data_IF_348981214758
#
_entry.id   IF_348981214758
#
_cell.length_a   1.000
_cell.length_b   1.000
_cell.length_c   1.000
_cell.angle_alpha   90.00
_cell.angle_beta   90.00
_cell.angle_gamma   90.00
#
_symmetry.space_group_name_H-M   'P 1'
#
loop_
_entity.id
_entity.type
_entity.pdbx_description
1 polymer ?
#
# COMPACT_ATOMS: atom_id res chain seq x y z
N UNK A 1 6.70 -13.57 1.58
CA UNK A 1 7.82 -12.75 2.92
C UNK A 1 7.16 -11.48 2.66
N UNK A 2 6.32 -10.60 3.73
CA UNK A 2 5.91 -9.01 3.82
C UNK A 2 7.18 -8.41 4.05
N UNK A 3 6.59 -7.46 3.97
CA UNK A 3 7.41 -5.87 4.35
C UNK A 3 8.10 -5.46 5.29
N UNK A 4 7.78 -5.85 6.58
CA UNK A 4 8.36 -6.29 8.01
C UNK A 4 9.16 -7.88 7.60
N UNK A 5 9.84 -8.31 7.00
CA UNK A 5 10.31 -9.34 6.36
C UNK A 5 9.71 -10.80 7.15
N UNK A 6 8.65 -10.45 7.60
CA UNK A 6 7.93 -12.06 8.35
C UNK A 6 7.54 -12.72 7.06
N UNK A 7 7.40 -14.26 7.22
CA UNK A 7 7.25 -15.57 6.61
C UNK A 7 5.97 -15.38 6.72
N UNK A 8 4.99 -15.56 5.80
CA UNK A 8 3.42 -15.75 6.02
C UNK A 8 2.67 -16.41 4.79
N UNK A 9 2.06 -17.67 5.52
CA UNK A 9 2.32 -19.24 4.69
C UNK A 9 0.50 -19.47 4.05
N UNK A 10 0.28 -19.82 3.70
CA UNK A 10 -1.07 -19.93 2.74
C UNK A 10 -1.48 -21.36 2.78
N UNK A 11 -1.99 -21.71 3.75
CA UNK A 11 -2.59 -23.23 3.54
C UNK A 11 -3.33 -23.66 2.51
N UNK A 12 -4.36 -22.77 1.97
CA UNK A 12 -5.61 -22.41 1.08
C UNK A 12 -5.66 -21.47 0.45
N UNK A 13 -6.53 -21.12 -0.93
CA UNK A 13 -5.99 -20.02 -1.70
C UNK A 13 -7.32 -18.70 -0.81
N UNK A 14 -6.73 -17.82 -0.79
CA UNK A 14 -7.09 -16.65 -0.01
C UNK A 14 -7.99 -15.97 -0.91
N UNK A 15 -9.32 -16.14 -0.06
CA UNK A 15 -10.81 -15.33 -0.86
C UNK A 15 -11.78 -14.72 -0.09
N UNK A 16 -11.05 -14.12 1.34
CA UNK A 16 -11.53 -13.42 2.14
C UNK A 16 -10.85 -12.43 2.48
N UNK A 17 -11.06 -11.56 2.30
CA UNK A 17 -9.42 -9.93 2.76
C UNK A 17 -10.45 -9.11 3.41
N UNK A 18 -9.89 -9.03 4.51
CA UNK A 18 -10.23 -7.29 5.09
C UNK A 18 -8.85 -6.56 4.89
N UNK A 19 -9.05 -5.08 4.61
CA UNK A 19 -7.78 -3.91 4.10
C UNK A 19 -8.34 -2.95 5.24
N UNK A 20 -6.95 -3.02 6.07
CA UNK A 20 -7.03 -1.90 6.96
C UNK A 20 -6.24 -0.51 6.38
N UNK A 21 -6.47 -0.69 5.25
CA UNK A 21 -5.67 0.50 4.91
C UNK A 21 -6.04 1.07 3.36
N UNK A 22 -6.75 2.47 3.30
CA UNK A 22 -7.30 2.40 2.23
C UNK A 22 -6.17 2.65 0.60
N UNK A 23 -4.92 3.11 1.12
CA UNK A 23 -3.50 2.80 0.28
C UNK A 23 -3.71 1.21 -0.14
N UNK A 24 -4.16 0.25 0.21
CA UNK A 24 -3.81 -0.98 -0.25
C UNK A 24 -5.18 -1.28 -0.56
N UNK A 25 -6.29 -1.00 -0.66
CA UNK A 25 -7.58 -0.86 -1.60
C UNK A 25 -7.08 -0.56 -2.91
N UNK A 26 -6.23 0.17 -3.39
CA UNK A 26 -6.39 0.67 -4.63
C UNK A 26 -5.56 -0.46 -5.09
N UNK A 27 -4.61 -1.20 -4.28
CA UNK A 27 -4.29 -2.10 -5.60
C UNK A 27 -5.16 -3.33 -5.66
N UNK A 28 -6.25 -3.49 -4.66
CA UNK A 28 -7.38 -4.33 -5.04
C UNK A 28 -7.86 -4.06 -6.15
N UNK A 29 -8.54 -2.72 -6.30
CA UNK A 29 -9.31 -1.87 -7.31
C UNK A 29 -8.78 -2.46 -8.35
N UNK A 30 -7.37 -1.88 -8.76
CA UNK A 30 -6.16 -2.09 -10.07
C UNK A 30 -5.95 -3.51 -10.48
N UNK A 31 -6.05 -4.51 -9.60
CA UNK A 31 -6.15 -5.96 -9.83
C UNK A 31 -7.85 -6.91 -9.73
N UNK A 32 -8.61 -5.57 -9.65
CA UNK A 32 -10.34 -6.04 -9.96
C UNK A 32 -10.66 -7.29 -9.29
N UNK A 33 -10.42 -7.38 -7.81
CA UNK A 33 -10.52 -8.45 -7.25
C UNK A 33 -11.13 -7.96 -5.37
N UNK A 34 -11.96 -6.81 -5.82
CA UNK A 34 -12.76 -6.13 -4.70
C UNK A 34 -13.64 -6.97 -4.37
N UNK A 35 -14.29 -8.25 -4.90
CA UNK A 35 -15.18 -8.52 -4.38
C UNK A 35 -14.86 -9.62 -3.08
N UNK A 36 -13.11 -9.80 -2.95
CA UNK A 36 -12.49 -10.69 -2.55
C UNK A 36 -12.60 -9.69 -0.77
N UNK A 37 -12.82 -8.79 -0.76
CA UNK A 37 -13.39 -7.94 0.28
C UNK A 37 -14.24 -7.73 0.73
N UNK A 38 -14.35 -8.63 2.39
CA UNK A 38 -15.22 -8.13 2.96
C UNK A 38 -15.28 -7.42 4.32
N UNK A 39 -14.27 -6.97 4.44
CA UNK A 39 -13.98 -5.58 5.38
C UNK A 39 -13.06 -4.80 5.27
N UNK A 40 -13.38 -3.14 5.26
CA UNK A 40 -12.61 -2.21 5.01
C UNK A 40 -12.44 -1.40 6.02
N UNK A 41 -11.68 -0.11 6.49
CA UNK A 41 -11.79 0.71 7.76
C UNK A 41 -12.89 1.80 6.89
N UNK A 42 -13.12 2.96 8.60
CA UNK A 42 -14.21 3.47 8.16
C UNK A 42 -13.74 4.84 7.02
N UNK A 43 -12.43 5.00 6.66
CA UNK A 43 -11.42 5.96 6.30
C UNK A 43 -11.56 5.73 4.44
N UNK A 44 -11.95 4.37 4.18
CA UNK A 44 -11.74 3.80 3.12
C UNK A 44 -12.79 3.66 2.04
N UNK A 45 -12.75 4.65 0.90
CA UNK A 45 -13.89 5.12 -0.04
C UNK A 45 -14.13 4.64 -1.34
N UNK A 46 -12.87 3.59 -1.03
CA UNK A 46 -12.64 3.21 -2.51
C UNK A 46 -12.91 1.93 -3.56
N UNK A 47 -13.70 0.51 -2.08
CA UNK A 47 -14.22 -0.42 -2.27
C UNK A 47 -16.01 -0.06 -1.05
N UNK A 48 -16.60 -0.58 -1.58
CA UNK A 48 -17.96 -1.14 -1.04
C UNK A 48 -17.81 -2.20 -0.24
N UNK A 49 -17.77 -2.21 1.37
CA UNK A 49 -17.74 -3.66 1.93
C UNK A 49 -18.05 -3.07 3.41
N UNK A 50 -18.44 -4.56 3.99
CA UNK A 50 -18.58 -3.98 5.93
C UNK A 50 -17.48 -3.13 6.11
N UNK A 51 -17.71 -2.47 7.25
CA UNK A 51 -17.22 -0.92 8.01
C UNK A 51 -16.77 -2.13 9.15
N UNK A 52 -15.27 -1.77 9.16
CA UNK A 52 -14.78 -2.65 10.82
C UNK A 52 -13.77 -1.00 11.90
N UNK A 53 -14.28 -0.31 11.31
CA UNK A 53 -13.82 1.04 12.39
C UNK A 53 -12.76 1.80 12.39
N UNK A 54 -11.59 2.19 12.99
CA UNK A 54 -10.63 2.88 12.45
C UNK A 54 -9.68 2.04 11.94
N UNK A 55 -8.73 2.61 11.89
CA UNK A 55 -7.06 2.20 11.03
C UNK A 55 -6.40 1.46 12.41
N UNK A 56 -6.18 2.17 13.89
CA UNK A 56 -5.70 1.88 14.67
C UNK A 56 -6.63 2.77 16.30
N UNK A 57 -6.96 1.70 16.88
CA UNK A 57 -7.03 0.57 17.10
C UNK A 57 -7.21 -0.32 16.87
N UNK A 58 -7.47 -1.33 15.66
CA UNK A 58 -8.63 -2.11 14.81
C UNK A 58 -9.46 -2.58 16.21
N UNK A 59 -10.68 -2.76 15.43
CA UNK A 59 -11.49 -3.36 16.07
C UNK A 59 -11.61 -5.39 15.97
N UNK A 60 -10.74 -5.81 17.07
CA UNK A 60 -10.83 -6.80 16.49
C UNK A 60 -11.53 -8.25 16.92
N UNK A 61 -12.90 -7.53 17.34
CA UNK A 61 -14.31 -8.24 17.58
C UNK A 61 -15.08 -8.24 16.62
N UNK A 62 -15.14 -7.01 15.32
CA UNK A 62 -15.33 -7.22 14.22
C UNK A 62 -14.72 -7.94 13.13
N UNK A 63 -13.72 -8.06 13.24
CA UNK A 63 -12.78 -8.32 12.34
C UNK A 63 -12.84 -10.04 12.34
N UNK A 64 -12.84 -10.44 13.40
CA UNK A 64 -12.87 -12.21 14.24
C UNK A 64 -14.01 -12.64 13.61
N UNK A 65 -15.05 -11.40 14.07
CA UNK A 65 -16.95 -12.20 13.41
C UNK A 65 -17.08 -12.49 12.04
N UNK A 66 -15.84 -11.33 11.14
CA UNK A 66 -16.16 -11.69 9.84
C UNK A 66 -15.19 -13.26 9.18
N UNK A 67 -14.52 -13.47 10.17
CA UNK A 67 -13.82 -14.62 9.84
C UNK A 67 -12.91 -14.88 8.37
N UNK A 68 -11.89 -13.89 8.16
CA UNK A 68 -11.23 -13.46 6.72
C UNK A 68 -10.10 -14.44 6.91
N UNK A 69 -9.70 -14.54 5.73
CA UNK A 69 -8.36 -15.51 5.35
C UNK A 69 -6.76 -14.49 5.45
N UNK A 70 -7.08 -13.44 5.50
CA UNK A 70 -6.03 -12.40 5.60
C UNK A 70 -6.53 -11.08 6.03
N UNK A 71 -5.90 -10.52 6.82
CA UNK A 71 -6.24 -9.09 7.11
C UNK A 71 -4.77 -8.14 6.16
N UNK A 72 -4.99 -7.42 5.05
CA UNK A 72 -3.65 -6.35 4.53
C UNK A 72 -3.42 -5.11 5.58
N UNK A 73 -1.99 -4.57 6.14
CA UNK A 73 -1.76 -3.31 6.64
C UNK A 73 -1.24 -2.41 5.83
N UNK A 74 -0.53 -1.48 6.50
CA UNK A 74 0.15 -0.85 5.92
C UNK A 74 1.57 -0.80 7.33
N UNK A 75 2.56 -0.57 6.86
CA UNK A 75 3.83 -0.48 7.91
C UNK A 75 3.42 0.83 8.81
N UNK A 76 4.60 1.10 9.29
CA UNK A 76 4.60 1.97 10.48
C UNK A 76 3.87 1.83 11.73
N UNK A 77 2.59 3.04 11.57
CA UNK A 77 1.79 2.80 13.09
C UNK A 77 0.79 2.06 13.14
N UNK A 78 0.51 0.82 12.04
CA UNK A 78 -0.06 -0.31 12.39
C UNK A 78 0.56 -1.51 12.43
N UNK A 79 1.76 -1.53 12.46
CA UNK A 79 3.05 -2.46 12.94
C UNK A 79 2.52 -3.38 14.37
N UNK A 80 1.67 -2.15 15.57
CA UNK A 80 1.51 -3.27 16.86
C UNK A 80 0.10 -3.76 16.42
N UNK A 81 -0.39 -3.32 15.41
CA UNK A 81 -2.08 -4.13 15.53
C UNK A 81 -1.51 -5.75 14.27
N UNK A 82 -0.25 -5.78 13.76
CA UNK A 82 0.00 -7.06 13.72
C UNK A 82 0.27 -8.28 14.58
N UNK A 83 0.86 -8.04 16.03
CA UNK A 83 0.74 -8.94 16.87
C UNK A 83 -0.52 -9.10 17.35
N UNK A 84 -1.37 -8.12 17.48
CA UNK A 84 -2.48 -8.32 18.21
C UNK A 84 -3.99 -9.40 17.21
N UNK A 85 -4.00 -8.93 16.01
CA UNK A 85 -4.50 -10.09 14.89
C UNK A 85 -3.96 -11.68 15.39
N UNK A 86 -2.46 -11.72 15.03
CA UNK A 86 -1.84 -13.11 15.18
C UNK A 86 -2.24 -13.33 16.39
N UNK A 87 -2.06 -13.01 17.67
CA UNK A 87 -2.75 -13.34 18.78
C UNK A 87 -4.29 -13.97 18.94
N UNK A 88 -5.06 -13.40 18.20
CA UNK A 88 -6.31 -13.79 17.54
C UNK A 88 -6.86 -14.72 16.69
N UNK A 89 -5.56 -15.29 16.15
CA UNK A 89 -5.43 -16.25 15.07
C UNK A 89 -5.39 -15.88 13.77
N UNK A 90 -5.67 -14.80 13.91
CA UNK A 90 -5.68 -14.06 11.92
C UNK A 90 -4.56 -13.78 11.51
N UNK A 91 -4.31 -13.98 10.33
CA UNK A 91 -3.26 -14.15 9.37
C UNK A 91 -3.36 -12.25 8.62
N UNK A 92 -1.97 -11.72 9.05
CA UNK A 92 -2.04 -10.74 8.81
C UNK A 92 -0.85 -10.61 7.87
N UNK A 93 -0.82 -9.56 6.78
CA UNK A 93 0.55 -9.32 5.75
C UNK A 93 0.77 -7.33 5.71
N UNK A 94 1.80 -7.58 5.55
CA UNK A 94 2.10 -5.98 5.60
C UNK A 94 2.65 -5.53 4.27
N UNK A 95 1.80 -4.44 3.55
CA UNK A 95 2.51 -4.11 2.78
C UNK A 95 2.51 -2.10 2.68
N UNK A 96 4.13 -1.84 2.55
CA UNK A 96 4.62 -0.45 2.91
C UNK A 96 5.57 -0.06 1.87
N UNK A 97 4.91 0.00 0.49
CA UNK A 97 6.09 0.40 0.00
C UNK A 97 6.99 1.44 -0.35
N UNK A 98 8.21 1.73 0.01
CA UNK A 98 8.85 3.30 -0.04
C UNK A 98 9.36 3.75 -0.87
N UNK A 99 9.48 2.47 -2.63
CA UNK A 99 9.25 3.18 -3.45
C UNK A 99 8.65 2.66 -4.78
N UNK A 100 9.04 3.08 -5.95
CA UNK A 100 8.71 2.92 -7.32
C UNK A 100 8.74 1.25 -7.67
N UNK A 101 10.13 0.93 -6.83
CA UNK A 101 10.26 -0.70 -6.95
C UNK A 101 9.49 -1.50 -6.25
N UNK A 102 8.78 -0.90 -4.62
CA UNK A 102 8.37 -1.68 -3.88
C UNK A 102 6.79 -1.83 -4.06
N UNK A 103 6.53 -0.56 -4.87
CA UNK A 103 4.86 -0.71 -5.26
C UNK A 103 4.24 -1.57 -6.49
N UNK A 104 5.85 -1.74 -7.44
CA UNK A 104 5.58 -2.65 -8.66
C UNK A 104 5.69 -4.64 -7.53
N UNK A 105 6.37 -4.27 -6.88
CA UNK A 105 6.65 -5.84 -5.92
C UNK A 105 5.55 -6.10 -5.14
N UNK A 106 4.67 -5.04 -4.10
CA UNK A 106 3.35 -5.17 -3.72
C UNK A 106 2.72 -6.01 -4.75
N UNK A 107 2.08 -5.42 -6.05
CA UNK A 107 1.54 -5.68 -6.96
C UNK A 107 1.91 -7.08 -7.56
N UNK A 108 3.06 -7.40 -7.68
CA UNK A 108 3.07 -8.81 -7.70
C UNK A 108 2.54 -9.92 -6.48
N UNK A 109 2.98 -9.23 -5.66
CA UNK A 109 3.04 -10.08 -4.08
C UNK A 109 1.64 -10.02 -4.00
N UNK A 110 0.57 -9.36 -3.98
CA UNK A 110 -1.13 -8.73 -3.53
C UNK A 110 -1.84 -9.93 -4.98
N UNK A 111 -0.89 -9.95 -6.16
CA UNK A 111 -1.57 -10.63 -7.13
C UNK A 111 -1.26 -12.26 -7.12
N UNK A 112 -0.27 -12.31 -6.77
CA UNK A 112 0.23 -13.88 -5.88
C UNK A 112 -0.77 -14.29 -4.84
N UNK A 113 -1.16 -13.60 -3.85
CA UNK A 113 -1.60 -13.89 -2.54
C UNK A 113 -2.81 -13.94 -3.15
N UNK A 114 -3.81 -13.49 -4.46
CA UNK A 114 -5.43 -13.60 -4.27
C UNK A 114 -5.71 -13.62 -5.75
N UNK A 115 -4.54 -14.96 -6.01
CA UNK A 115 -4.89 -15.77 -7.75
C UNK A 115 -4.58 -14.98 -8.55
N UNK A 116 -4.57 -13.01 -9.17
CA UNK A 116 -4.45 -12.39 -9.72
C UNK A 116 -2.97 -12.17 -10.51
N UNK A 117 -2.12 -13.35 -10.48
CA UNK A 117 -1.21 -12.87 -11.41
C UNK A 117 -0.62 -12.23 -12.43
N UNK A 118 -1.36 -12.96 -13.38
CA UNK A 118 -1.53 -11.48 -14.71
C UNK A 118 -1.63 -10.67 -14.72
N UNK A 119 -3.00 -10.69 -14.40
CA UNK A 119 -3.20 -8.78 -13.81
C UNK A 119 -2.43 -8.15 -12.95
N UNK A 120 -1.97 -8.61 -11.95
CA UNK A 120 -0.67 -7.88 -11.33
C UNK A 120 0.52 -7.49 -12.04
N UNK A 121 1.31 -8.92 -13.06
CA UNK A 121 1.92 -8.57 -14.06
C UNK A 121 2.07 -7.74 -15.53
N UNK A 122 0.56 -7.27 -15.50
CA UNK A 122 -0.13 -5.92 -16.51
C UNK A 122 0.32 -4.92 -15.60
N UNK A 123 -0.91 -4.94 -14.57
CA UNK A 123 -0.85 -3.71 -13.96
C UNK A 123 1.26 -3.09 -13.71
N UNK A 124 1.52 -3.96 -13.09
CA UNK A 124 2.95 -3.52 -12.65
C UNK A 124 3.76 -3.17 -13.53
N UNK A 125 3.21 -4.00 -15.19
CA UNK A 125 4.41 -3.26 -16.15
C UNK A 125 3.75 -2.34 -16.70
N UNK A 126 2.21 -1.91 -16.89
CA UNK A 126 1.69 -0.66 -17.21
C UNK A 126 2.32 0.62 -16.21
N UNK A 127 2.51 0.51 -15.11
CA UNK A 127 3.02 1.61 -14.15
C UNK A 127 4.31 1.68 -14.46
N UNK A 128 5.49 0.83 -14.95
CA UNK A 128 6.88 0.57 -14.80
C UNK A 128 6.60 1.51 -15.87
N UNK A 129 5.83 1.10 -17.42
CA UNK A 129 6.36 1.77 -18.29
C UNK A 129 5.55 3.41 -18.01
N UNK A 130 4.89 3.62 -17.48
CA UNK A 130 4.15 5.33 -17.34
C UNK A 130 5.57 5.90 -16.52
N UNK A 131 6.07 5.35 -15.68
CA UNK A 131 7.05 6.35 -15.03
C UNK A 131 8.59 6.45 -15.48
N UNK A 132 8.75 5.42 -16.35
CA UNK A 132 9.67 5.64 -17.57
C UNK A 132 9.64 6.39 -18.86
N UNK A 133 8.43 6.95 -18.93
CA UNK A 133 8.09 7.24 -20.21
C UNK A 133 8.29 8.83 -19.64
N UNK A 134 7.47 9.35 -18.42
CA UNK A 134 7.79 10.40 -17.94
C UNK A 134 8.75 10.34 -17.35
N UNK A 135 9.95 9.80 -17.32
CA UNK A 135 11.06 10.14 -16.88
C UNK A 135 12.24 10.40 -17.84
N UNK A 136 12.20 10.20 -19.12
CA UNK A 136 12.56 10.01 -20.52
C UNK A 136 12.35 11.09 -21.08
N UNK A 137 10.56 11.83 -20.73
CA UNK A 137 10.45 13.34 -21.40
C UNK A 137 11.44 14.66 -20.38
N UNK A 138 11.37 14.22 -18.99
CA UNK A 138 12.00 14.89 -18.19
C UNK A 138 13.60 14.90 -18.29
N UNK A 139 13.86 14.28 -18.74
CA UNK A 139 15.64 13.77 -18.99
C UNK A 139 16.33 14.64 -19.73
N UNK A 140 15.62 15.46 -21.07
CA UNK A 140 15.88 16.77 -21.79
C UNK A 140 15.47 17.98 -21.25
N UNK A 141 15.56 18.14 -20.37
CA UNK A 141 15.50 18.88 -19.36
C UNK A 141 16.85 19.58 -18.59
N UNK A 142 17.54 20.86 -19.50
CA UNK A 142 18.34 21.89 -19.10
C UNK A 142 18.64 22.49 -17.33
N UNK A 143 17.16 23.04 -17.18
CA UNK A 143 16.93 23.59 -16.05
C UNK A 143 16.01 22.11 -15.32
N UNK A 144 16.50 22.06 -13.75
CA UNK A 144 16.33 21.05 -13.09
C UNK A 144 15.28 21.58 -11.78
N UNK A 145 13.94 21.90 -11.67
CA UNK A 145 13.21 23.07 -10.96
C UNK A 145 13.76 22.48 -9.08
N UNK A 146 14.21 23.02 -8.29
CA UNK A 146 14.08 23.08 -6.72
C UNK A 146 12.88 22.31 -6.41
N UNK A 147 12.83 21.29 -5.83
CA UNK A 147 11.23 20.80 -5.45
C UNK A 147 11.57 20.69 -3.84
N UNK A 148 10.52 21.34 -2.76
CA UNK A 148 10.33 21.40 -1.61
C UNK A 148 9.00 20.42 -1.37
N UNK A 149 9.10 19.37 -0.81
CA UNK A 149 7.52 18.97 -0.64
C UNK A 149 7.64 18.69 0.85
N UNK A 150 6.26 19.54 1.49
CA UNK A 150 6.28 19.76 2.54
C UNK A 150 4.55 19.34 2.98
N UNK A 151 4.62 18.51 3.93
CA UNK A 151 3.07 17.50 4.16
C UNK A 151 3.10 18.36 5.69
N UNK A 152 1.78 19.03 5.79
CA UNK A 152 1.56 19.64 7.15
C UNK A 152 0.36 18.65 8.17
N UNK A 153 0.51 18.51 8.98
CA UNK A 153 -0.35 17.36 9.76
C UNK A 153 -0.64 18.19 10.89
N UNK A 154 -2.01 18.82 10.75
CA UNK A 154 -2.83 19.30 11.99
C UNK A 154 -2.65 20.79 12.64
N UNK A 155 -1.02 20.85 12.65
CA UNK A 155 -0.87 22.09 12.91
C UNK A 155 0.54 22.67 11.79
N UNK A 156 0.69 24.51 11.80
CA UNK A 156 1.39 24.97 11.12
C UNK A 156 2.98 24.44 11.94
N UNK A 157 3.48 24.10 13.15
CA UNK A 157 4.35 23.86 13.75
C UNK A 157 5.10 22.51 13.34
N UNK A 158 4.15 21.76 12.76
CA UNK A 158 4.65 20.09 12.36
C UNK A 158 5.34 20.32 10.81
N UNK A 159 6.28 20.60 10.26
CA UNK A 159 6.21 20.19 8.56
C UNK A 159 7.32 19.19 8.14
N UNK A 160 6.37 17.95 7.77
CA UNK A 160 7.25 16.62 7.53
C UNK A 160 7.53 16.85 5.71
N UNK A 161 8.74 16.31 5.85
CA UNK A 161 9.17 15.92 4.17
C UNK A 161 9.50 15.01 3.94
N UNK A 162 9.52 14.48 2.72
CA UNK A 162 10.12 13.98 1.86
C UNK A 162 11.77 13.42 1.87
N UNK A 163 12.41 12.46 1.66
CA UNK A 163 14.11 12.15 1.98
C UNK A 163 14.06 10.90 0.79
N UNK A 164 15.80 11.23 0.54
CA UNK A 164 15.94 10.00 0.13
C UNK A 164 15.39 8.23 0.73
N UNK A 165 15.12 7.77 -0.35
CA UNK A 165 14.46 6.37 -0.23
C UNK A 165 12.85 6.88 0.01
N UNK A 166 11.90 7.91 -0.77
CA UNK A 166 10.92 8.06 -0.63
C UNK A 166 10.39 8.01 -1.69
N UNK A 167 8.80 8.04 -1.89
CA UNK A 167 8.08 7.25 -2.88
C UNK A 167 8.08 9.00 -3.83
N UNK A 168 7.85 9.74 -2.78
CA UNK A 168 7.86 11.69 -3.42
C UNK A 168 9.08 11.56 -3.93
N UNK A 169 10.31 11.03 -3.37
CA UNK A 169 11.65 11.69 -3.91
C UNK A 169 11.69 11.15 -5.54
N UNK A 170 11.43 9.52 -5.62
CA UNK A 170 11.61 9.55 -6.62
C UNK A 170 10.24 10.30 -7.78
N UNK A 171 9.60 10.33 -7.39
CA UNK A 171 8.21 11.29 -8.61
C UNK A 171 9.18 12.41 -8.56
N UNK A 172 9.82 13.41 -7.80
CA UNK A 172 10.22 14.44 -8.00
C UNK A 172 11.55 14.56 -9.24
N UNK A 173 12.41 13.27 -8.94
CA UNK A 173 13.43 13.00 -9.74
C UNK A 173 12.83 11.94 -11.18
N UNK A 174 11.91 11.16 -10.98
CA UNK A 174 11.33 11.06 -12.38
C UNK A 174 10.91 12.48 -13.13
N UNK A 175 10.18 13.52 -12.49
CA UNK A 175 9.84 14.62 -13.09
C UNK A 175 10.82 15.29 -13.06
N UNK A 176 11.94 15.26 -13.49
CA UNK A 176 12.97 15.84 -13.95
C UNK A 176 13.42 17.32 -12.87
N UNK A 177 12.90 16.75 -11.47
CA UNK A 177 13.21 17.98 -10.44
C UNK A 177 14.45 17.40 -9.38
N UNK A 178 14.47 18.35 -8.65
CA UNK A 178 15.98 18.38 -7.79
C UNK A 178 14.87 18.21 -6.18
N UNK A 179 14.79 17.47 -5.23
CA UNK A 179 14.33 17.54 -3.68
C UNK A 179 15.36 17.83 -3.48
N UNK A 180 14.93 18.95 -2.92
CA UNK A 180 15.84 19.86 -1.44
C UNK A 180 15.67 19.73 -0.02
N UNK A 181 14.52 18.24 0.18
CA UNK A 181 14.76 18.50 1.79
C UNK A 181 15.84 17.62 2.53
#
# INVERSE_FOLDING_TARGET
>A
VDDLAREVTFDSPVNQVIVAAPSISDYLVTLKCEEKVIGITDWDTHIKSEKIGNMVPLNLEKIVSLKPDLVFLTGGFQEPEVKRLENAGIKAFVINPGTFTDIYKSLMTIGTILGRKEAAAKAANEFREKYISISKQAMNRTNKPKVFYASVYNTVTEIWTAGTGSVVNEMIAYAGGLNVA
#
